data_IF_445011051067
#
_entry.id   IF_445011051067
#
_cell.length_a   1.000
_cell.length_b   1.000
_cell.length_c   1.000
_cell.angle_alpha   90.00
_cell.angle_beta   90.00
_cell.angle_gamma   90.00
#
_symmetry.space_group_name_H-M   'P 1'
#
loop_
_entity.id
_entity.type
_entity.pdbx_description
1 polymer ?
#
# COMPACT_ATOMS: atom_id res chain seq x y z
N UNK A 1 -8.72 12.82 -10.81
CA UNK A 1 -7.51 12.48 -10.52
C UNK A 1 -6.67 11.47 -10.77
N UNK A 2 -5.63 11.41 -10.85
CA UNK A 2 -4.61 10.48 -11.26
C UNK A 2 -4.11 9.71 -9.79
N UNK A 3 -4.34 8.52 -9.79
CA UNK A 3 -4.50 7.43 -8.90
C UNK A 3 -3.64 6.24 -9.51
N UNK A 4 -2.42 5.77 -8.59
CA UNK A 4 -1.51 4.96 -8.90
C UNK A 4 -1.25 3.81 -7.52
N UNK A 5 -0.92 2.60 -7.93
CA UNK A 5 -0.91 1.46 -6.90
C UNK A 5 0.17 1.05 -7.16
N UNK A 6 1.42 0.88 -6.16
CA UNK A 6 2.63 0.66 -6.01
C UNK A 6 2.57 -0.06 -5.28
N UNK A 7 3.62 -1.94 -5.48
CA UNK A 7 3.26 -2.40 -4.05
C UNK A 7 4.93 -3.33 -4.25
N UNK A 8 5.16 -4.34 -3.71
CA UNK A 8 6.26 -5.12 -3.22
C UNK A 8 5.54 -6.97 -3.33
N UNK A 9 5.27 -8.00 -3.92
CA UNK A 9 4.87 -8.97 -3.42
C UNK A 9 6.05 -10.13 -3.88
N UNK A 10 5.99 -11.23 -2.71
CA UNK A 10 6.98 -12.00 -2.72
C UNK A 10 6.28 -13.12 -2.90
N UNK A 11 5.29 -14.10 -2.49
CA UNK A 11 4.42 -14.92 -2.58
C UNK A 11 3.13 -14.79 -3.34
N UNK A 12 2.44 -13.35 -3.68
CA UNK A 12 1.38 -13.26 -4.48
C UNK A 12 0.13 -12.90 -3.85
N UNK A 13 0.07 -12.83 -2.75
CA UNK A 13 -0.77 -12.37 -1.62
C UNK A 13 -1.24 -10.73 -1.75
N UNK A 14 -0.14 -10.15 -1.59
CA UNK A 14 0.25 -8.57 -1.42
C UNK A 14 -0.41 -8.08 -2.96
N UNK A 15 0.06 -8.88 -4.29
CA UNK A 15 -0.44 -8.49 -5.59
C UNK A 15 -1.81 -8.60 -5.88
N UNK A 16 -2.46 -9.91 -5.18
CA UNK A 16 -3.55 -9.96 -5.16
C UNK A 16 -4.87 -8.56 -4.77
N UNK A 17 -4.53 -8.80 -3.65
CA UNK A 17 -4.41 -7.42 -3.25
C UNK A 17 -4.50 -6.09 -4.19
N UNK A 18 -3.54 -6.09 -4.86
CA UNK A 18 -3.13 -4.64 -4.97
C UNK A 18 -3.62 -4.59 -6.27
N UNK A 19 -4.15 -6.11 -7.25
CA UNK A 19 -5.11 -5.91 -8.32
C UNK A 19 -6.12 -5.48 -7.75
N UNK A 20 -7.03 -6.37 -6.72
CA UNK A 20 -8.56 -5.27 -6.25
C UNK A 20 -8.31 -4.07 -6.42
N UNK A 21 -7.61 -3.54 -5.24
CA UNK A 21 -7.39 -1.47 -4.94
C UNK A 21 -7.00 -1.16 -6.10
N UNK A 22 -6.35 -1.61 -7.16
CA UNK A 22 -6.66 -0.73 -8.63
C UNK A 22 -7.20 -0.70 -9.27
N UNK A 23 -8.20 -2.05 -9.40
CA UNK A 23 -9.56 -2.10 -10.38
C UNK A 23 -10.83 -1.23 -8.80
N UNK A 24 -11.04 -1.05 -7.81
CA UNK A 24 -11.60 0.22 -7.35
C UNK A 24 -11.53 0.80 -7.30
N UNK A 25 -9.90 1.64 -8.00
CA UNK A 25 -9.62 3.00 -7.94
C UNK A 25 -9.49 3.56 -9.09
N UNK A 26 -10.08 2.57 -10.23
CA UNK A 26 -9.28 2.27 -11.99
C UNK A 26 -7.72 3.13 -12.02
N UNK A 27 -7.18 2.64 -11.10
CA UNK A 27 -5.71 3.46 -11.00
C UNK A 27 -4.60 2.56 -11.79
N UNK A 28 -3.34 3.17 -12.18
CA UNK A 28 -2.20 2.45 -12.70
C UNK A 28 -1.47 1.49 -11.60
N UNK A 29 -1.04 0.31 -12.08
CA UNK A 29 -0.52 -0.61 -11.28
C UNK A 29 0.52 -1.09 -11.38
N UNK A 30 1.73 -0.83 -10.54
CA UNK A 30 2.85 -1.02 -10.54
C UNK A 30 3.82 -2.02 -9.50
N UNK A 31 4.61 -2.92 -9.78
CA UNK A 31 5.23 -3.08 -8.81
C UNK A 31 6.29 -2.03 -8.34
N UNK A 32 7.09 -2.26 -7.20
CA UNK A 32 8.22 -0.98 -7.26
C UNK A 32 9.32 -1.17 -8.24
N UNK A 33 9.77 -2.04 -8.47
CA UNK A 33 10.52 -2.43 -9.66
C UNK A 33 10.29 -1.82 -10.99
N UNK A 34 8.91 -1.81 -11.08
CA UNK A 34 8.35 -1.31 -12.80
C UNK A 34 8.18 0.45 -12.55
N UNK A 35 8.23 0.45 -11.41
CA UNK A 35 7.52 2.23 -11.48
C UNK A 35 8.42 3.11 -11.57
N UNK A 36 8.57 3.92 -12.94
CA UNK A 36 9.61 4.49 -13.02
C UNK A 36 9.20 6.27 -13.53
N UNK A 37 8.56 6.32 -12.93
CA UNK A 37 7.82 7.64 -12.87
C UNK A 37 8.44 8.14 -11.86
N UNK A 38 7.02 8.91 -11.59
CA UNK A 38 7.43 10.24 -10.54
C UNK A 38 6.17 10.27 -9.27
N UNK A 39 6.40 9.70 -7.71
CA UNK A 39 5.14 9.86 -7.14
C UNK A 39 4.19 11.30 -7.14
N UNK A 40 5.06 12.21 -7.94
CA UNK A 40 4.20 13.95 -7.84
C UNK A 40 3.33 13.84 -9.46
N UNK A 41 3.29 13.08 -9.98
CA UNK A 41 2.73 12.80 -10.86
C UNK A 41 1.02 12.42 -10.47
N UNK A 42 0.93 11.80 -9.21
CA UNK A 42 -0.33 11.17 -9.09
C UNK A 42 -1.26 12.15 -7.85
N UNK A 43 -1.92 12.33 -8.01
CA UNK A 43 -3.01 13.18 -6.68
C UNK A 43 -2.89 11.97 -5.19
N UNK A 44 -3.42 10.79 -6.13
CA UNK A 44 -3.58 9.52 -5.00
C UNK A 44 -2.50 8.13 -5.44
N UNK A 45 -2.64 7.61 -3.92
CA UNK A 45 -1.19 6.65 -4.41
C UNK A 45 -1.69 5.45 -3.08
N UNK A 46 -2.08 4.13 -3.55
CA UNK A 46 -2.21 3.64 -2.57
C UNK A 46 -0.79 2.48 -2.58
N UNK A 47 0.20 2.09 -2.02
CA UNK A 47 0.91 1.60 -1.20
C UNK A 47 0.81 0.23 -0.74
N UNK A 48 1.63 -1.00 -1.34
CA UNK A 48 0.98 -2.64 -0.87
C UNK A 48 2.40 -3.03 -0.64
N UNK A 49 2.86 -3.65 0.45
CA UNK A 49 3.63 -4.26 1.23
C UNK A 49 3.39 -5.38 2.27
N UNK A 50 3.84 -6.60 1.89
CA UNK A 50 3.83 -7.86 3.13
C UNK A 50 4.33 -7.16 4.38
N UNK A 51 4.04 -7.92 5.39
CA UNK A 51 4.88 -8.48 6.78
C UNK A 51 5.91 -9.28 6.44
N UNK A 52 7.26 -8.66 6.85
CA UNK A 52 8.58 -9.60 6.29
C UNK A 52 9.31 -10.15 7.50
N UNK A 53 9.78 -11.12 7.62
CA UNK A 53 10.63 -11.00 9.09
C UNK A 53 10.21 -11.07 10.34
N UNK A 54 10.94 -9.87 11.02
CA UNK A 54 10.44 -9.26 12.26
C UNK A 54 9.61 -8.03 12.44
N UNK A 55 8.38 -8.50 11.44
CA UNK A 55 7.10 -7.75 10.92
C UNK A 55 7.77 -6.36 10.95
N UNK A 56 8.38 -6.45 9.21
CA UNK A 56 9.33 -4.86 8.65
C UNK A 56 8.37 -4.96 7.77
N UNK A 57 8.76 -3.87 6.80
CA UNK A 57 8.67 -3.54 5.35
C UNK A 57 9.64 -4.38 4.58
N UNK A 58 9.33 -4.77 3.12
CA UNK A 58 10.41 -5.72 2.81
C UNK A 58 11.77 -4.66 2.38
N UNK A 59 12.03 -5.13 2.93
CA UNK A 59 13.76 -4.42 3.14
C UNK A 59 14.64 -3.89 1.46
N UNK A 60 14.83 -5.02 1.03
CA UNK A 60 15.67 -4.74 -0.58
C UNK A 60 14.83 -3.99 -1.59
N UNK A 61 14.09 -3.84 -1.39
CA UNK A 61 13.68 -2.40 -3.07
C UNK A 61 12.10 -2.19 -2.47
N UNK A 62 11.29 -2.38 -1.60
CA UNK A 62 10.68 -1.57 -0.88
C UNK A 62 10.80 -0.22 -0.04
N UNK A 63 11.29 -1.01 0.82
CA UNK A 63 12.15 0.25 2.39
C UNK A 63 12.60 1.40 1.29
N UNK A 64 13.46 0.89 0.45
CA UNK A 64 14.63 2.24 -0.11
C UNK A 64 13.89 3.24 -0.67
N UNK A 65 12.46 2.21 -1.87
CA UNK A 65 12.04 3.44 -2.38
C UNK A 65 10.75 3.94 -1.64
N UNK A 66 10.40 3.29 -0.59
CA UNK A 66 9.20 4.03 0.52
C UNK A 66 9.94 5.60 1.11
N UNK A 67 11.22 5.19 1.55
CA UNK A 67 12.21 6.29 1.73
C UNK A 67 12.44 7.31 0.77
N UNK A 68 13.08 7.53 0.19
CA UNK A 68 13.16 7.98 -0.90
C UNK A 68 12.00 8.98 -1.68
N UNK A 69 10.60 8.77 -0.97
CA UNK A 69 9.68 8.94 -1.78
C UNK A 69 8.91 9.75 -0.52
N UNK A 70 8.90 9.16 0.54
CA UNK A 70 8.07 9.76 1.81
C UNK A 70 7.71 10.92 2.08
N UNK A 71 8.68 12.01 1.69
CA UNK A 71 8.90 13.61 1.78
C UNK A 71 7.82 13.99 0.87
N UNK A 72 7.40 13.45 -0.43
CA UNK A 72 6.71 13.33 -1.28
C UNK A 72 5.35 13.86 -1.02
N UNK A 73 4.89 12.69 -0.13
CA UNK A 73 3.24 12.63 -0.18
C UNK A 73 2.51 13.30 0.55
N UNK A 74 3.07 14.34 1.26
CA UNK A 74 2.16 15.27 2.10
C UNK A 74 1.10 15.67 1.04
N UNK A 75 0.38 16.34 1.11
CA UNK A 75 -1.00 16.66 0.91
C UNK A 75 -1.93 16.01 -0.40
N UNK A 76 -1.25 14.28 -0.52
CA UNK A 76 -2.30 13.68 -1.34
C UNK A 76 -2.22 12.85 -0.89
N UNK A 77 -3.94 12.05 -1.61
CA UNK A 77 -4.55 11.37 -0.36
C UNK A 77 -3.68 9.34 -1.08
N UNK A 78 -3.51 9.04 0.36
CA UNK A 78 -2.78 7.60 0.41
C UNK A 78 -3.24 6.96 1.58
N UNK A 79 -2.97 5.51 0.93
CA UNK A 79 -3.75 3.99 1.56
C UNK A 79 -2.83 3.18 1.46
N UNK A 80 -2.48 2.72 2.53
CA UNK A 80 -1.94 1.30 3.01
C UNK A 80 -2.70 -0.21 3.15
N UNK A 81 -1.65 -1.41 2.22
CA UNK A 81 -2.36 -2.29 2.64
C UNK A 81 -1.18 -3.34 2.53
N UNK A 82 -1.37 -4.38 3.03
CA UNK A 82 -0.71 -5.60 2.77
C UNK A 82 -1.42 -6.84 3.49
N UNK A 83 -0.29 -7.78 2.90
CA UNK A 83 -0.49 -9.35 3.30
C UNK A 83 0.61 -9.78 4.84
N UNK A 84 0.12 -11.12 5.77
CA UNK A 84 0.91 -11.20 6.58
C UNK A 84 0.39 -12.43 6.80
N UNK A 85 1.74 -13.00 7.44
CA UNK A 85 1.24 -14.96 7.61
C UNK A 85 1.35 -15.16 8.92
N UNK A 86 2.32 -14.59 9.98
CA UNK A 86 2.27 -14.39 11.32
C UNK A 86 2.82 -13.35 12.39
N UNK A 87 2.89 -12.93 13.41
CA UNK A 87 2.52 -11.88 13.71
C UNK A 87 0.62 -11.49 13.84
N UNK A 88 0.78 -9.93 14.52
CA UNK A 88 -0.61 -9.27 14.47
C UNK A 88 -0.60 -8.11 13.87
N UNK A 89 -0.01 -7.80 13.10
CA UNK A 89 -0.17 -6.72 12.09
C UNK A 89 0.68 -5.43 12.59
N UNK A 90 2.04 -5.73 13.33
CA UNK A 90 2.64 -4.29 13.93
C UNK A 90 3.32 -3.71 13.03
N UNK A 91 3.69 -4.36 11.63
CA UNK A 91 4.56 -3.51 10.67
C UNK A 91 3.56 -3.14 9.59
N UNK A 92 1.78 -2.99 10.05
CA UNK A 92 1.21 -1.65 9.75
C UNK A 92 0.60 -0.88 10.25
N UNK A 93 0.42 -1.32 11.48
CA UNK A 93 1.04 -0.18 12.82
C UNK A 93 1.99 1.06 12.60
N UNK A 94 3.19 0.27 12.68
CA UNK A 94 4.53 1.11 12.50
C UNK A 94 4.34 1.82 11.56
N UNK A 95 3.44 1.07 10.22
CA UNK A 95 4.09 2.10 8.77
C UNK A 95 2.91 3.12 8.64
N UNK A 96 1.46 3.02 10.10
CA UNK A 96 0.76 3.97 9.10
C UNK A 96 1.12 5.00 10.60
N UNK A 97 2.33 4.59 11.97
CA UNK A 97 2.61 5.60 12.47
C UNK A 97 3.84 6.34 12.40
N UNK A 98 4.46 5.89 11.34
CA UNK A 98 5.64 6.43 10.34
C UNK A 98 5.02 7.45 9.48
N UNK A 99 3.79 7.49 8.68
CA UNK A 99 3.15 8.15 7.78
C UNK A 99 2.81 9.14 8.59
N UNK A 100 1.85 9.43 9.54
CA UNK A 100 1.39 9.84 10.26
C UNK A 100 1.88 11.05 11.28
N UNK A 101 3.48 10.44 11.32
CA UNK A 101 4.64 11.26 12.26
C UNK A 101 5.10 12.38 10.81
N UNK A 102 4.90 12.28 9.75
CA UNK A 102 5.78 13.05 8.71
C UNK A 102 4.63 13.62 7.77
N UNK A 103 3.39 13.57 8.69
CA UNK A 103 2.45 14.55 8.22
C UNK A 103 1.73 13.79 6.54
N UNK A 104 2.18 12.35 6.60
CA UNK A 104 1.16 12.04 5.53
C UNK A 104 -0.45 11.29 5.76
N UNK A 105 -1.39 11.89 5.12
CA UNK A 105 -2.76 11.31 5.46
C UNK A 105 -2.76 10.20 4.72
N UNK A 106 -3.56 9.31 6.20
CA UNK A 106 -3.74 7.90 5.40
C UNK A 106 -5.28 7.91 5.45
N UNK A 107 -5.76 7.13 4.36
CA UNK A 107 -7.37 7.22 3.81
C UNK A 107 -8.06 6.74 4.90
N UNK A 108 -7.37 5.12 4.91
CA UNK A 108 -7.82 3.92 5.72
C UNK A 108 -7.51 3.85 6.83
N UNK A 109 -6.76 5.09 7.77
CA UNK A 109 -6.85 5.19 9.04
C UNK A 109 -5.55 4.43 9.61
N UNK A 110 -5.69 2.85 9.26
CA UNK A 110 -5.36 2.05 10.34
C UNK A 110 -4.60 0.78 9.17
N UNK A 111 -4.70 1.36 7.74
CA UNK A 111 -4.37 0.26 7.00
C UNK A 111 -4.97 -1.05 6.62
N UNK A 112 -4.86 -1.84 5.40
CA UNK A 112 -5.61 -2.60 5.13
C UNK A 112 -5.01 -3.88 5.25
N UNK A 113 -5.34 -5.25 6.04
CA UNK A 113 -4.65 -6.26 6.33
C UNK A 113 -5.23 -7.46 5.53
N UNK A 114 -4.53 -8.62 5.30
CA UNK A 114 -5.16 -9.90 5.05
C UNK A 114 -4.15 -10.96 5.90
N UNK A 115 -4.53 -11.82 6.10
CA UNK A 115 -4.12 -12.75 6.61
C UNK A 115 -3.57 -13.73 5.83
N UNK A 116 -2.49 -14.50 5.29
CA UNK A 116 -2.12 -15.20 4.42
C UNK A 116 -2.48 -14.81 2.63
N UNK A 117 -3.50 -15.64 2.39
CA UNK A 117 -3.77 -15.74 0.72
C UNK A 117 -5.04 -14.83 1.44
N UNK A 118 -5.41 -13.66 0.29
CA UNK A 118 -6.67 -12.95 1.00
C UNK A 118 -7.69 -13.94 0.45
N UNK A 119 -9.13 -13.75 1.33
CA UNK A 119 -10.04 -14.72 0.79
C UNK A 119 -11.08 -13.70 -0.03
N UNK A 120 -12.45 -13.75 -0.60
CA UNK A 120 -13.11 -13.01 -1.13
C UNK A 120 -13.95 -11.79 -0.48
N UNK A 121 -13.92 -11.77 0.95
CA UNK A 121 -14.02 -10.42 1.82
C UNK A 121 -12.81 -9.83 2.07
N UNK A 122 -12.06 -10.08 1.90
CA UNK A 122 -10.36 -9.24 1.89
C UNK A 122 -10.56 -8.58 0.77
N UNK A 123 -10.30 -9.36 -0.55
CA UNK A 123 -10.78 -8.67 -1.93
C UNK A 123 -11.84 -7.61 -1.93
N UNK A 124 -12.97 -8.25 -1.58
CA UNK A 124 -13.75 -6.77 -1.50
C UNK A 124 -13.90 -5.83 -0.83
N UNK A 125 -12.75 -5.67 0.18
CA UNK A 125 -12.23 -4.48 1.25
C UNK A 125 -11.22 -3.97 0.30
N UNK A 126 -10.46 -4.77 -0.40
CA UNK A 126 -9.27 -3.71 -1.42
C UNK A 126 -9.50 -3.55 -2.27
N UNK A 127 -11.02 -3.76 -3.00
CA UNK A 127 -11.83 -2.68 -4.18
C UNK A 127 -12.88 -1.50 -3.35
N UNK A 128 -13.25 -1.76 -2.55
CA UNK A 128 -13.57 -0.69 -1.57
C UNK A 128 -12.79 0.24 -0.85
N UNK A 129 -11.49 -0.11 -0.50
CA UNK A 129 -10.33 0.96 -0.42
C UNK A 129 -9.91 1.23 -1.83
N UNK A 130 -9.85 1.09 -2.60
CA UNK A 130 -9.35 1.32 -4.34
C UNK A 130 -10.39 2.73 -4.52
N UNK A 131 -11.85 2.51 -4.22
CA UNK A 131 -12.57 3.59 -3.97
C UNK A 131 -12.70 4.70 -3.56
N UNK A 132 -12.56 4.48 -2.01
CA UNK A 132 -12.22 5.07 -1.24
C UNK A 132 -11.31 6.49 -1.26
N UNK A 133 -10.39 5.71 -2.52
CA UNK A 133 -8.73 6.49 -2.60
C UNK A 133 -8.86 7.70 -3.03
N UNK A 134 -9.75 7.87 -4.07
CA UNK A 134 -10.59 8.73 -5.27
C UNK A 134 -11.63 9.38 -5.02
N UNK A 135 -11.92 9.30 -3.91
CA UNK A 135 -13.44 10.06 -3.66
C UNK A 135 -12.91 11.46 -3.32
#
# INVERSE_FOLDING_TARGET
>A
MKAAVIYWSGTGNTEQMAKAVAEGANAELFTVSQFSGSVDDYDAIAFGCPAMGAEVLEEDEFEPFFTANESKLGGKKIALFGSYGWGDGEWMREWVKRCTDNGISIVNGEGLMANESPNDDDLAKCKELGETLVK
#
